data_IF_516292629914
#
_entry.id   IF_516292629914
#
_cell.length_a   1.000
_cell.length_b   1.000
_cell.length_c   1.000
_cell.angle_alpha   90.00
_cell.angle_beta   90.00
_cell.angle_gamma   90.00
#
_symmetry.space_group_name_H-M   'P 1'
#
loop_
_entity.id
_entity.type
_entity.pdbx_description
1 polymer ?
#
# COMPACT_ATOMS: atom_id res chain seq x y z
N UNK A 1 -12.41 16.76 -0.01
CA UNK A 1 -11.93 15.99 -0.22
C UNK A 1 -12.35 15.30 -1.80
N UNK A 2 -13.46 15.09 -2.00
CA UNK A 2 -13.92 14.18 -3.20
C UNK A 2 -13.70 15.61 -4.80
N UNK A 3 -13.72 16.87 -4.37
CA UNK A 3 -13.46 17.40 -5.67
C UNK A 3 -12.29 17.35 -6.32
N UNK A 4 -11.04 17.61 -5.38
CA UNK A 4 -9.88 17.11 -5.71
C UNK A 4 -9.34 16.39 -6.61
N UNK A 5 -10.35 15.20 -5.35
CA UNK A 5 -9.99 13.15 -6.46
C UNK A 5 -10.15 13.32 -7.51
N UNK A 6 -11.59 14.05 -7.92
CA UNK A 6 -12.40 13.88 -9.01
C UNK A 6 -11.51 14.72 -10.40
N UNK A 7 -11.00 15.92 -9.64
CA UNK A 7 -9.99 16.68 -10.64
C UNK A 7 -8.66 15.56 -10.91
N UNK A 8 -8.20 15.13 -10.29
CA UNK A 8 -7.28 13.78 -10.50
C UNK A 8 -7.48 12.88 -11.22
N UNK A 9 -8.28 11.93 -10.82
CA UNK A 9 -8.71 10.95 -11.56
C UNK A 9 -8.84 11.10 -13.20
N UNK A 10 -9.58 12.33 -13.78
CA UNK A 10 -9.78 13.06 -14.97
C UNK A 10 -8.55 13.09 -15.75
N UNK A 11 -7.63 13.60 -14.81
CA UNK A 11 -6.34 13.52 -15.02
C UNK A 11 -6.01 12.09 -15.62
N UNK A 12 -5.59 11.58 -14.34
CA UNK A 12 -5.20 10.15 -14.74
C UNK A 12 -6.00 9.01 -15.89
N UNK A 13 -7.41 9.00 -15.67
CA UNK A 13 -8.06 8.91 -17.37
C UNK A 13 -7.46 9.37 -18.57
N UNK A 14 -6.88 10.55 -18.73
CA UNK A 14 -6.49 10.70 -19.65
C UNK A 14 -5.33 9.65 -20.21
N UNK A 15 -5.52 10.08 -21.54
CA UNK A 15 -4.51 9.51 -22.89
C UNK A 15 -2.72 10.35 -22.82
N UNK A 16 -2.93 11.49 -22.68
CA UNK A 16 -1.79 12.20 -22.50
C UNK A 16 -1.23 12.18 -21.22
N UNK A 17 0.32 11.75 -21.75
CA UNK A 17 1.33 11.38 -20.61
C UNK A 17 1.71 12.41 -19.92
N UNK A 18 1.52 13.81 -19.84
CA UNK A 18 1.42 15.43 -19.50
C UNK A 18 0.21 14.97 -18.32
N UNK A 19 -0.66 14.89 -19.09
CA UNK A 19 -1.77 14.90 -17.80
C UNK A 19 -1.49 13.75 -17.13
N UNK A 20 -1.53 12.49 -17.02
CA UNK A 20 -1.21 11.58 -16.36
C UNK A 20 -0.59 11.83 -15.03
N UNK A 21 0.60 12.46 -15.46
CA UNK A 21 1.65 13.00 -14.38
C UNK A 21 1.10 14.11 -13.44
N UNK A 22 0.56 14.69 -14.36
CA UNK A 22 -0.58 15.82 -13.05
C UNK A 22 -1.35 15.57 -12.49
N UNK A 23 -2.02 14.16 -13.15
CA UNK A 23 -2.75 13.55 -11.85
C UNK A 23 -2.32 13.14 -11.03
N UNK A 24 -1.05 12.30 -11.12
CA UNK A 24 -0.18 11.33 -9.83
C UNK A 24 0.17 12.55 -8.81
N UNK A 25 0.45 13.44 -9.58
CA UNK A 25 1.13 14.80 -8.33
C UNK A 25 0.12 15.32 -7.63
N UNK A 26 -1.21 15.17 -8.16
CA UNK A 26 -2.51 15.86 -7.56
C UNK A 26 -2.55 14.78 -6.30
N UNK A 27 -2.54 13.73 -7.11
CA UNK A 27 -2.98 12.42 -5.67
C UNK A 27 -1.78 12.30 -4.75
N UNK A 28 -0.37 12.66 -4.97
CA UNK A 28 0.56 12.80 -4.11
C UNK A 28 0.23 13.92 -3.09
N UNK A 29 0.33 15.00 -3.46
CA UNK A 29 -0.24 16.21 -2.95
C UNK A 29 -0.81 16.36 -2.21
N UNK A 30 -2.39 15.12 -2.21
CA UNK A 30 -3.97 15.02 -1.50
C UNK A 30 -2.74 14.55 -0.11
N UNK A 31 -2.20 12.69 -0.48
CA UNK A 31 -1.76 11.97 0.42
C UNK A 31 -0.74 13.25 1.26
N UNK A 32 0.26 13.31 0.93
CA UNK A 32 1.48 14.24 1.40
C UNK A 32 0.45 15.31 2.48
N UNK A 33 -0.67 16.04 2.24
CA UNK A 33 -1.23 17.27 2.88
C UNK A 33 -1.87 16.56 4.11
N UNK A 34 -1.88 15.09 4.16
CA UNK A 34 -2.45 14.30 5.33
C UNK A 34 -1.03 13.76 6.76
N UNK A 35 -0.24 13.42 5.44
CA UNK A 35 1.29 12.80 6.33
C UNK A 35 1.95 13.55 7.07
N UNK A 36 1.93 15.02 6.36
CA UNK A 36 3.13 15.90 7.01
C UNK A 36 2.15 16.50 7.84
N UNK A 37 3.15 16.99 9.12
CA UNK A 37 2.55 18.13 10.01
C UNK A 37 2.30 19.54 9.62
N UNK A 38 1.85 20.34 9.83
CA UNK A 38 1.25 21.78 9.52
C UNK A 38 2.72 22.78 10.13
N UNK A 39 3.35 23.46 9.08
CA UNK A 39 4.03 23.29 9.47
C UNK A 39 4.14 24.94 10.16
N UNK A 40 4.29 24.69 11.33
CA UNK A 40 4.21 25.66 12.86
C UNK A 40 5.61 27.12 12.40
N UNK A 41 4.45 27.65 10.68
CA UNK A 41 5.06 29.09 10.13
C UNK A 41 3.58 30.12 10.65
N UNK A 42 2.94 29.99 11.35
CA UNK A 42 1.74 30.98 11.38
C UNK A 42 2.36 31.40 12.84
N UNK A 43 3.59 31.86 12.97
CA UNK A 43 4.10 33.05 14.12
C UNK A 43 3.47 34.10 14.14
N UNK A 44 2.15 34.64 14.26
CA UNK A 44 1.57 35.94 14.49
C UNK A 44 2.36 36.76 13.90
N UNK A 45 1.69 38.10 12.79
CA UNK A 45 2.52 38.84 12.99
C UNK A 45 2.88 39.78 14.34
N UNK A 46 3.71 39.96 15.08
CA UNK A 46 3.56 40.74 15.66
C UNK A 46 3.69 42.10 15.28
N UNK A 47 2.56 42.89 15.69
CA UNK A 47 2.70 44.09 15.23
C UNK A 47 3.57 45.61 16.02
N UNK A 48 4.93 45.03 16.29
CA UNK A 48 5.31 45.94 17.23
C UNK A 48 6.87 46.19 16.52
N UNK A 49 7.44 45.69 15.52
CA UNK A 49 8.05 45.52 14.69
C UNK A 49 8.29 47.20 13.50
N UNK A 50 8.37 48.07 13.99
CA UNK A 50 8.25 49.24 13.07
C UNK A 50 9.64 48.88 12.05
N UNK A 51 9.35 49.32 10.64
CA UNK A 51 10.29 48.95 9.24
C UNK A 51 11.61 49.66 9.27
N UNK A 52 12.77 49.24 9.43
CA UNK A 52 14.07 49.68 9.30
C UNK A 52 14.25 49.66 7.49
N UNK A 53 14.37 50.23 6.91
CA UNK A 53 15.08 50.63 5.38
C UNK A 53 16.12 50.43 5.36
N UNK A 54 16.66 50.19 3.93
CA UNK A 54 18.03 50.06 3.53
C UNK A 54 18.96 49.07 3.71
N UNK A 55 19.19 47.79 3.17
CA UNK A 55 20.48 48.78 1.61
C UNK A 55 20.24 47.16 1.03
N UNK A 56 19.68 47.51 -0.59
CA UNK A 56 20.64 46.93 -1.80
C UNK A 56 22.38 46.71 -1.69
N UNK A 57 22.93 45.61 -1.87
CA UNK A 57 24.50 45.75 -2.40
C UNK A 57 24.71 44.38 -3.15
N UNK A 58 25.30 44.37 -3.81
CA UNK A 58 25.66 43.78 -5.37
C UNK A 58 26.98 43.19 -5.59
N UNK A 59 27.12 42.17 -5.60
CA UNK A 59 28.62 42.08 -6.74
C UNK A 59 30.31 41.51 -5.51
N UNK A 60 30.54 39.84 -6.19
CA UNK A 60 32.07 40.17 -6.62
C UNK A 60 33.23 39.55 -5.55
N UNK A 61 33.57 38.79 -5.91
CA UNK A 61 35.36 38.22 -6.23
C UNK A 61 36.07 38.95 -5.63
N UNK A 62 36.99 38.36 -4.67
CA UNK A 62 38.30 37.90 -5.01
C UNK A 62 38.96 37.29 -3.94
N UNK A 63 39.81 36.39 -3.76
CA UNK A 63 40.69 35.33 -2.85
C UNK A 63 41.87 36.22 -1.85
N UNK A 64 41.54 35.40 -0.51
CA UNK A 64 43.20 35.25 -0.27
C UNK A 64 43.58 34.25 0.33
N UNK A 65 44.64 33.13 0.34
CA UNK A 65 44.97 32.28 1.48
C UNK A 65 45.36 32.72 2.70
N UNK A 66 45.00 31.60 3.58
CA UNK A 66 46.31 31.11 4.64
C UNK A 66 46.00 30.48 5.41
N UNK A 67 45.98 29.21 5.77
CA UNK A 67 46.88 28.11 7.00
C UNK A 67 45.82 27.84 7.97
N UNK A 68 45.54 26.15 7.97
CA UNK A 68 45.26 25.72 8.97
C UNK A 68 45.33 25.79 10.45
N UNK A 69 44.22 25.04 11.34
CA UNK A 69 43.94 24.45 12.80
C UNK A 69 42.82 24.22 12.90
N UNK A 70 42.48 22.87 12.89
CA UNK A 70 41.47 21.64 13.33
C UNK A 70 40.61 22.88 14.96
N UNK A 71 39.20 22.54 14.08
CA UNK A 71 38.13 22.00 15.33
C UNK A 71 36.93 21.93 14.83
N UNK A 72 35.95 20.68 14.59
CA UNK A 72 34.37 20.83 14.85
C UNK A 72 33.56 21.91 14.24
N UNK A 73 33.10 21.78 13.26
CA UNK A 73 32.02 22.32 12.53
C UNK A 73 31.11 21.76 12.36
N UNK A 74 29.73 21.79 13.43
CA UNK A 74 28.63 21.35 12.88
C UNK A 74 28.14 21.94 12.10
N UNK A 75 27.99 21.70 10.98
CA UNK A 75 27.26 22.35 9.57
C UNK A 75 25.77 21.56 10.01
N UNK A 76 25.14 22.67 10.60
CA UNK A 76 23.83 22.74 11.06
C UNK A 76 23.32 23.22 9.81
N UNK A 77 23.05 22.20 8.27
CA UNK A 77 21.91 22.99 7.41
C UNK A 77 20.70 22.93 8.33
N UNK A 78 19.69 23.60 8.60
CA UNK A 78 18.76 23.94 8.72
C UNK A 78 17.71 23.68 7.43
N UNK A 79 17.35 22.19 6.93
CA UNK A 79 16.03 21.96 6.36
C UNK A 79 15.41 22.07 7.45
N UNK A 80 14.03 23.13 7.58
CA UNK A 80 12.85 23.15 7.83
C UNK A 80 12.32 21.82 7.36
N UNK A 81 12.49 20.83 7.70
CA UNK A 81 11.43 19.43 7.13
C UNK A 81 10.35 19.88 7.53
N UNK A 82 9.31 19.85 7.01
CA UNK A 82 8.08 19.09 7.57
C UNK A 82 8.32 18.18 8.37
N UNK A 83 7.56 18.23 9.62
CA UNK A 83 7.74 17.25 10.63
C UNK A 83 6.58 16.10 9.86
N UNK A 84 7.03 14.71 9.75
CA UNK A 84 5.92 13.69 9.46
C UNK A 84 5.33 13.11 10.49
N UNK A 85 3.83 13.16 10.42
CA UNK A 85 3.03 12.86 11.80
C UNK A 85 3.41 11.47 11.65
N UNK A 86 2.72 11.02 13.28
CA UNK A 86 2.93 9.96 13.61
C UNK A 86 1.55 8.82 13.61
N UNK A 87 1.55 7.79 13.20
CA UNK A 87 0.41 6.90 12.83
C UNK A 87 -0.64 7.22 14.22
N UNK A 88 -0.17 7.37 15.02
CA UNK A 88 -1.39 7.67 16.08
C UNK A 88 -1.71 9.25 16.32
N UNK A 89 -1.36 10.22 15.55
CA UNK A 89 -1.37 11.30 15.20
C UNK A 89 -2.33 11.70 13.82
N UNK A 90 -2.14 10.64 12.74
CA UNK A 90 -3.07 10.68 11.96
C UNK A 90 -4.20 9.82 12.33
N UNK A 91 -4.17 8.95 13.15
CA UNK A 91 -5.67 8.24 13.73
C UNK A 91 -6.90 9.37 13.84
N UNK A 92 -6.29 10.49 14.75
CA UNK A 92 -6.89 11.45 15.49
C UNK A 92 -7.30 12.60 14.28
N UNK A 93 -6.53 12.53 13.10
CA UNK A 93 -6.78 13.92 12.07
C UNK A 93 -8.43 13.29 11.16
N UNK A 94 -9.01 14.54 11.20
CA UNK A 94 -10.65 15.03 11.29
C UNK A 94 -10.34 14.63 9.33
N UNK A 95 -8.92 15.32 8.74
CA UNK A 95 -8.94 14.86 7.34
C UNK A 95 -8.38 13.75 6.72
N UNK A 96 -7.86 12.47 7.45
CA UNK A 96 -7.37 11.23 7.60
C UNK A 96 -8.61 10.77 7.50
N UNK A 97 -9.36 10.69 8.49
CA UNK A 97 -10.84 10.36 8.82
C UNK A 97 -11.85 10.76 7.59
N UNK A 98 -11.93 11.90 7.00
CA UNK A 98 -12.76 12.36 5.35
C UNK A 98 -11.79 11.24 4.57
N UNK A 99 -10.62 11.37 4.30
CA UNK A 99 -10.24 10.27 3.13
C UNK A 99 -10.33 8.90 3.35
N UNK A 100 -10.02 8.32 4.60
CA UNK A 100 -10.82 7.01 4.66
C UNK A 100 -11.84 6.73 4.27
N UNK A 101 -13.10 7.31 4.81
CA UNK A 101 -14.14 7.02 4.51
C UNK A 101 -14.51 7.33 3.09
N UNK A 102 -13.90 8.60 2.56
CA UNK A 102 -14.33 8.53 0.64
C UNK A 102 -13.34 7.56 0.11
N UNK A 103 -12.37 6.52 0.77
CA UNK A 103 -11.98 5.57 -0.05
C UNK A 103 -12.67 4.32 -0.01
N UNK A 104 -13.81 4.32 1.08
CA UNK A 104 -14.83 3.00 0.95
C UNK A 104 -15.48 3.43 0.10
N UNK A 105 -15.69 4.05 -0.84
CA UNK A 105 -16.60 4.54 -1.92
C UNK A 105 -16.32 4.09 -3.16
N UNK A 106 -16.49 3.20 -4.32
CA UNK A 106 -15.92 2.36 -5.10
C UNK A 106 -15.60 4.01 -6.48
N UNK A 107 -16.19 5.10 -6.11
CA UNK A 107 -16.34 6.13 -6.75
C UNK A 107 -14.90 6.68 -6.27
N UNK A 108 -14.33 6.90 -5.69
CA UNK A 108 -13.30 8.32 -5.12
C UNK A 108 -11.65 6.91 -4.59
N UNK A 109 -12.20 5.39 -4.83
CA UNK A 109 -10.94 4.85 -4.46
C UNK A 109 -9.73 4.56 -5.15
N UNK A 110 -9.17 5.77 -4.63
CA UNK A 110 -7.63 6.30 -5.47
C UNK A 110 -6.69 4.98 -5.55
N UNK A 111 -6.95 3.63 -4.95
CA UNK A 111 -6.41 2.67 -5.67
C UNK A 111 -6.61 1.26 -6.50
N UNK A 112 -8.21 1.98 -6.91
CA UNK A 112 -8.79 1.44 -8.15
C UNK A 112 -8.45 2.57 -9.37
N UNK A 113 -8.55 3.70 -9.32
CA UNK A 113 -7.80 4.53 -10.36
C UNK A 113 -6.58 4.45 -10.37
N UNK A 114 -5.31 4.41 -9.60
CA UNK A 114 -4.19 3.81 -10.00
C UNK A 114 -3.88 2.55 -10.53
N UNK A 115 -4.77 1.47 -10.30
CA UNK A 115 -4.60 0.49 -11.08
C UNK A 115 -4.87 0.10 -12.53
N UNK A 116 -6.53 0.88 -12.42
CA UNK A 116 -6.15 1.13 -13.92
C UNK A 116 -5.71 2.17 -14.84
N UNK A 117 -4.92 3.12 -14.08
CA UNK A 117 -4.11 3.93 -14.99
C UNK A 117 -3.13 3.05 -15.21
N UNK A 118 -2.48 1.93 -13.95
CA UNK A 118 -1.34 1.24 -14.75
C UNK A 118 -1.38 0.16 -16.07
N UNK A 119 -2.87 -0.32 -15.57
CA UNK A 119 -2.82 -1.16 -16.32
C UNK A 119 -3.00 -0.51 -18.04
N UNK A 120 -3.23 0.66 -18.23
CA UNK A 120 -3.16 1.49 -19.63
C UNK A 120 -1.79 2.17 -19.86
N UNK A 121 -1.07 2.13 -18.71
CA UNK A 121 0.67 2.65 -18.81
C UNK A 121 1.40 1.60 -19.65
N UNK A 122 1.20 -0.19 -19.30
CA UNK A 122 2.22 -0.97 -19.40
C UNK A 122 1.37 -1.25 -20.71
N UNK A 123 0.05 -1.04 -20.74
CA UNK A 123 -0.34 -1.73 -22.39
C UNK A 123 0.19 -0.56 -23.78
N UNK A 124 1.05 0.19 -23.10
CA UNK A 124 1.61 1.55 -23.79
C UNK A 124 2.81 1.40 -24.17
N UNK A 125 3.74 0.71 -22.89
CA UNK A 125 4.73 1.28 -22.27
C UNK A 125 6.11 0.58 -23.44
N UNK A 126 5.83 -0.30 -24.52
CA UNK A 126 6.63 -0.49 -24.76
C UNK A 126 7.99 -0.43 -25.21
N UNK A 127 8.48 0.83 -25.25
CA UNK A 127 9.74 1.55 -25.51
C UNK A 127 10.37 2.23 -24.42
N UNK A 128 9.75 1.96 -22.96
CA UNK A 128 10.14 2.40 -21.53
C UNK A 128 9.66 4.02 -21.39
N UNK A 129 9.26 4.68 -22.07
CA UNK A 129 8.64 5.91 -22.49
C UNK A 129 7.35 6.18 -21.01
N UNK A 130 7.11 5.36 -20.46
CA UNK A 130 6.17 5.33 -19.59
C UNK A 130 6.97 4.93 -18.07
N UNK A 131 8.00 4.14 -17.85
CA UNK A 131 8.99 3.64 -16.47
C UNK A 131 8.59 4.70 -15.90
N UNK A 132 9.44 5.80 -15.50
CA UNK A 132 9.18 6.61 -14.51
C UNK A 132 8.11 6.93 -14.08
N UNK A 133 6.65 7.50 -14.91
CA UNK A 133 5.66 7.13 -14.29
C UNK A 133 4.67 5.51 -14.09
N UNK A 134 5.13 4.77 -14.62
CA UNK A 134 4.92 3.27 -13.75
C UNK A 134 5.27 3.44 -12.45
N UNK A 135 6.82 3.90 -12.08
CA UNK A 135 7.24 3.24 -10.88
C UNK A 135 6.92 4.73 -9.21
N UNK A 136 6.44 5.65 -10.16
CA UNK A 136 5.70 6.66 -9.55
C UNK A 136 4.12 6.64 -9.10
N UNK A 137 3.36 5.96 -10.20
CA UNK A 137 1.89 5.41 -9.82
C UNK A 137 2.48 3.75 -8.51
N UNK A 138 2.97 3.33 -8.87
CA UNK A 138 3.55 2.08 -7.88
C UNK A 138 4.16 2.46 -6.67
N UNK A 139 4.55 3.63 -6.30
CA UNK A 139 4.91 4.39 -5.38
C UNK A 139 3.96 4.78 -4.51
N UNK A 140 2.80 5.76 -5.08
CA UNK A 140 1.92 6.21 -4.42
C UNK A 140 0.86 5.15 -4.11
N UNK A 141 0.15 4.31 -5.02
CA UNK A 141 -0.49 2.89 -4.90
C UNK A 141 0.24 1.84 -3.76
N UNK A 142 1.42 1.77 -3.05
CA UNK A 142 2.02 1.45 -2.14
C UNK A 142 1.45 2.10 -0.96
N UNK A 143 1.69 3.59 -0.54
CA UNK A 143 1.59 4.64 0.20
C UNK A 143 -0.03 4.42 0.28
N UNK A 144 -1.12 4.39 -0.42
CA UNK A 144 -2.54 4.27 -0.61
C UNK A 144 -2.77 2.93 -0.08
N UNK A 145 -2.29 1.38 -0.35
CA UNK A 145 -2.43 0.71 0.58
C UNK A 145 -2.06 0.81 1.82
N UNK A 146 -1.28 1.17 2.70
CA UNK A 146 -0.70 1.67 3.42
C UNK A 146 -1.93 2.61 4.34
N UNK A 147 -2.34 3.34 3.90
CA UNK A 147 -3.04 4.07 4.52
C UNK A 147 -4.79 4.17 4.58
N UNK A 148 -5.23 2.97 3.36
CA UNK A 148 -6.27 2.59 3.57
C UNK A 148 -6.06 0.75 3.39
N UNK A 149 -5.96 -0.02 3.95
CA UNK A 149 -6.03 -1.36 4.31
C UNK A 149 -7.19 -2.01 3.31
N UNK A 150 -8.06 -1.70 3.80
CA UNK A 150 -9.31 -2.53 2.87
C UNK A 150 -8.79 -2.30 1.39
N UNK A 151 -8.49 -1.41 0.10
CA UNK A 151 -8.20 -1.52 -0.58
C UNK A 151 -7.47 -3.06 -1.06
N UNK A 152 -6.27 -3.26 0.03
CA UNK A 152 -5.36 -4.70 -0.33
C UNK A 152 -6.74 -6.06 -0.87
N UNK A 153 -7.82 -5.82 -0.44
CA UNK A 153 -8.37 -6.87 -1.62
C UNK A 153 -8.49 -6.94 -2.58
N UNK A 154 -8.12 -5.76 -3.39
CA UNK A 154 -8.29 -5.68 -4.92
C UNK A 154 -7.41 -6.75 -5.51
N UNK A 155 -6.79 -6.83 -4.48
CA UNK A 155 -5.11 -8.17 -5.39
C UNK A 155 -5.45 -9.34 -5.12
N UNK A 156 -7.04 -9.71 -4.70
CA UNK A 156 -7.70 -10.63 -4.62
C UNK A 156 -8.41 -11.25 -5.90
N UNK A 157 -8.25 -10.28 -6.71
CA UNK A 157 -8.77 -10.63 -8.10
C UNK A 157 -7.30 -10.91 -9.12
N UNK A 158 -7.59 -11.82 -9.83
CA UNK A 158 -6.52 -12.38 -10.71
C UNK A 158 -5.85 -11.81 -11.85
N UNK A 159 -6.71 -10.53 -12.45
CA UNK A 159 -6.90 -9.57 -13.13
C UNK A 159 -5.49 -8.51 -12.67
N UNK A 160 -5.72 -8.12 -11.22
CA UNK A 160 -4.85 -7.16 -10.78
C UNK A 160 -3.67 -7.81 -9.69
N UNK A 161 -3.59 -9.15 -9.66
CA UNK A 161 -2.47 -9.98 -9.48
C UNK A 161 -1.62 -9.98 -10.23
N UNK A 162 -1.87 -10.99 -11.19
CA UNK A 162 -1.53 -10.54 -12.62
C UNK A 162 -0.66 -9.47 -13.06
N UNK A 163 -1.36 -8.37 -13.18
CA UNK A 163 -0.98 -7.55 -13.57
C UNK A 163 0.44 -6.60 -12.75
N UNK A 164 0.35 -7.32 -11.99
CA UNK A 164 1.74 -7.22 -10.50
C UNK A 164 2.73 -8.12 -11.07
N UNK A 165 1.87 -9.34 -11.10
CA UNK A 165 3.01 -10.45 -11.78
C UNK A 165 4.03 -10.12 -12.79
N UNK A 166 3.54 -9.52 -13.76
CA UNK A 166 3.46 -9.40 -15.05
C UNK A 166 4.82 -8.22 -15.45
N UNK A 167 4.80 -7.17 -14.20
CA UNK A 167 5.76 -6.56 -14.01
C UNK A 167 6.75 -6.54 -12.93
N UNK A 168 6.92 -8.00 -12.30
CA UNK A 168 8.07 -8.30 -11.40
C UNK A 168 9.13 -9.23 -12.97
N UNK A 169 8.43 -9.71 -14.04
CA UNK A 169 9.80 -10.11 -14.97
C UNK A 169 10.53 -9.28 -14.78
N UNK A 170 11.64 -10.26 -15.53
CA UNK A 170 12.95 -9.95 -16.05
C UNK A 170 13.31 -8.87 -17.21
N UNK A 171 12.37 -9.22 -18.38
CA UNK A 171 12.18 -7.90 -19.25
C UNK A 171 12.05 -6.66 -18.81
N UNK A 172 11.21 -6.04 -17.11
CA UNK A 172 11.13 -4.98 -17.28
C UNK A 172 12.16 -4.53 -16.24
N UNK A 173 12.93 -2.87 -16.28
CA UNK A 173 13.71 -2.23 -15.62
C UNK A 173 13.74 -2.67 -13.78
N UNK A 174 15.06 -2.81 -13.30
CA UNK A 174 15.18 -3.01 -11.87
C UNK A 174 14.34 -1.62 -10.87
N UNK A 175 14.00 -0.57 -11.56
CA UNK A 175 12.99 0.15 -10.99
C UNK A 175 11.60 -0.30 -11.05
N UNK A 176 11.11 -0.56 -12.03
CA UNK A 176 9.82 -1.08 -11.81
C UNK A 176 9.75 -2.56 -11.41
N UNK A 177 10.37 -3.76 -11.20
CA UNK A 177 10.70 -4.32 -10.82
C UNK A 177 10.67 -4.45 -9.26
N UNK A 178 11.70 -3.68 -8.47
CA UNK A 178 11.51 -3.17 -7.17
C UNK A 178 10.18 -2.10 -6.39
N UNK A 179 10.20 -1.58 -7.38
CA UNK A 179 8.81 -1.07 -6.88
C UNK A 179 7.59 -1.75 -7.02
N UNK A 180 7.42 -2.90 -7.93
CA UNK A 180 6.24 -3.81 -8.36
C UNK A 180 6.40 -4.85 -6.54
N UNK A 181 7.32 -5.16 -6.68
CA UNK A 181 7.59 -6.32 -5.38
C UNK A 181 7.28 -5.32 -4.28
N UNK A 182 7.23 -4.08 -3.93
CA UNK A 182 7.19 -3.50 -2.73
C UNK A 182 5.63 -3.27 -2.79
N UNK A 183 4.68 -3.09 -3.68
CA UNK A 183 3.35 -3.19 -3.80
C UNK A 183 2.82 -4.60 -3.44
N UNK A 184 3.73 -5.62 -3.96
CA UNK A 184 2.80 -7.11 -3.65
C UNK A 184 3.16 -7.56 -2.36
N UNK A 185 4.47 -7.34 -1.94
CA UNK A 185 4.31 -7.31 -0.12
C UNK A 185 3.47 -6.96 0.48
N UNK A 186 3.06 -5.42 -0.15
CA UNK A 186 1.87 -4.62 1.02
C UNK A 186 0.52 -5.72 0.93
N UNK A 187 0.22 -5.82 -0.16
CA UNK A 187 -0.92 -6.36 -0.78
C UNK A 187 -0.83 -7.71 0.09
N UNK A 188 0.21 -8.25 0.34
CA UNK A 188 0.01 -9.70 0.87
C UNK A 188 -0.07 -9.76 2.47
N UNK A 189 0.34 -8.67 3.03
CA UNK A 189 0.27 -8.97 5.03
C UNK A 189 -0.97 -8.36 5.03
N UNK A 190 -1.49 -9.49 5.63
CA UNK A 190 -2.65 -9.43 7.09
C UNK A 190 -3.61 -10.06 5.97
N UNK A 191 -3.54 -10.67 4.63
CA UNK A 191 -4.91 -10.75 3.59
C UNK A 191 -4.38 -11.90 2.86
N UNK A 192 -5.16 -13.23 3.43
CA UNK A 192 -4.85 -14.71 3.47
C UNK A 192 -5.33 -15.22 1.90
N UNK A 193 -6.32 -14.41 1.71
CA UNK A 193 -6.80 -14.06 0.61
C UNK A 193 -6.40 -13.90 -0.68
N UNK A 194 -5.28 -12.52 -0.58
CA UNK A 194 -4.46 -12.55 -1.73
C UNK A 194 -3.38 -13.31 -2.02
N UNK A 195 -2.90 -14.21 -0.65
CA UNK A 195 -1.65 -15.06 -0.53
C UNK A 195 -2.47 -16.59 -1.53
N UNK A 196 -4.03 -16.88 -1.51
CA UNK A 196 -4.16 -17.53 -2.09
C UNK A 196 -4.24 -17.19 -3.83
N UNK A 197 -4.53 -16.43 -4.42
CA UNK A 197 -4.46 -15.31 -5.25
C UNK A 197 -3.23 -15.91 -5.98
N UNK A 198 -2.16 -14.92 -5.44
CA UNK A 198 -0.92 -15.08 -6.01
C UNK A 198 -0.28 -16.59 -6.17
N UNK A 199 -0.82 -17.47 -5.35
CA UNK A 199 -0.33 -18.79 -5.34
C UNK A 199 -1.39 -19.47 -6.08
N UNK A 200 -2.47 -19.08 -6.76
CA UNK A 200 -2.99 -19.74 -7.67
C UNK A 200 -2.44 -19.19 -9.01
N UNK A 201 -1.92 -17.95 -9.27
CA UNK A 201 -1.27 -17.45 -10.04
C UNK A 201 0.39 -17.74 -10.43
N UNK A 202 0.96 -19.03 -9.66
CA UNK A 202 2.65 -19.35 -9.55
C UNK A 202 3.23 -18.51 -9.14
N UNK A 203 2.71 -17.21 -8.50
CA UNK A 203 3.82 -16.01 -7.95
C UNK A 203 4.96 -16.77 -7.03
N UNK A 204 4.72 -17.96 -6.45
CA UNK A 204 6.06 -18.77 -5.72
C UNK A 204 6.66 -18.86 -7.21
N UNK A 205 6.35 -19.62 -7.66
CA UNK A 205 7.17 -19.73 -9.02
C UNK A 205 8.29 -18.52 -9.65
N UNK A 206 7.36 -17.60 -9.81
CA UNK A 206 7.75 -16.74 -10.38
C UNK A 206 9.25 -15.54 -9.83
N UNK A 207 8.65 -15.73 -8.26
CA UNK A 207 9.54 -14.92 -7.44
C UNK A 207 10.81 -16.03 -7.04
N UNK A 208 10.83 -17.46 -7.16
CA UNK A 208 11.63 -18.18 -7.10
C UNK A 208 12.46 -18.13 -8.14
N UNK A 209 12.29 -17.94 -9.09
CA UNK A 209 12.86 -18.57 -10.60
C UNK A 209 13.90 -17.14 -10.72
N UNK A 210 12.89 -15.91 -10.22
CA UNK A 210 13.81 -14.92 -10.05
C UNK A 210 15.23 -14.44 -9.13
N UNK A 211 14.77 -14.60 -8.12
CA UNK A 211 15.69 -15.38 -6.93
C UNK A 211 17.10 -15.80 -8.06
N UNK A 212 16.88 -17.20 -8.28
CA UNK A 212 18.05 -17.94 -8.75
C UNK A 212 18.42 -17.49 -10.02
N UNK A 213 17.79 -16.15 -10.93
CA UNK A 213 18.25 -15.87 -11.92
C UNK A 213 19.79 -14.52 -10.94
N UNK A 214 19.54 -14.30 -9.69
CA UNK A 214 21.26 -13.30 -9.23
C UNK A 214 20.34 -12.31 -9.72
N UNK A 215 19.20 -11.32 -9.35
CA UNK A 215 18.87 -10.02 -9.64
C UNK A 215 19.53 -9.05 -9.48
N UNK A 216 19.47 -8.00 -9.86
CA UNK A 216 20.15 -6.51 -9.13
C UNK A 216 20.01 -6.84 -7.52
N UNK A 217 20.82 -6.70 -6.59
CA UNK A 217 20.83 -6.21 -5.10
C UNK A 217 19.33 -6.02 -4.15
N UNK A 218 19.09 -4.23 -4.99
CA UNK A 218 18.06 -4.09 -4.61
C UNK A 218 16.58 -4.87 -5.32
N UNK A 219 16.38 -5.18 -6.27
CA UNK A 219 15.23 -6.76 -6.46
C UNK A 219 15.54 -7.75 -5.32
N UNK A 220 16.71 -8.24 -5.51
CA UNK A 220 16.92 -9.59 -4.58
C UNK A 220 16.79 -9.49 -3.12
N UNK A 221 16.89 -7.98 -2.60
CA UNK A 221 16.27 -7.84 -1.41
C UNK A 221 15.03 -7.83 -1.18
N UNK A 222 14.15 -7.32 -2.21
CA UNK A 222 12.47 -7.17 -2.02
C UNK A 222 12.40 -8.97 -2.78
N UNK A 223 12.64 -9.44 -3.50
CA UNK A 223 11.96 -10.82 -3.37
C UNK A 223 12.17 -11.68 -2.01
N UNK A 224 13.22 -11.61 -1.48
CA UNK A 224 13.59 -12.26 0.18
C UNK A 224 12.50 -11.97 0.75
N UNK A 225 12.19 -10.41 0.45
CA UNK A 225 11.10 -9.78 1.70
C UNK A 225 9.72 -10.02 1.07
N UNK A 226 9.85 -10.50 -0.19
CA UNK A 226 8.19 -11.18 -0.63
C UNK A 226 8.09 -12.85 0.17
N UNK A 227 9.12 -13.57 0.31
CA UNK A 227 9.26 -15.05 0.83
C UNK A 227 8.77 -14.79 1.93
N UNK A 228 9.63 -14.05 3.02
CA UNK A 228 9.47 -13.53 4.17
C UNK A 228 7.95 -13.48 4.60
N UNK A 229 7.45 -12.57 3.71
CA UNK A 229 5.86 -11.78 4.01
C UNK A 229 4.76 -13.12 3.73
N UNK A 230 5.07 -14.14 2.45
CA UNK A 230 4.61 -14.64 2.80
C UNK A 230 4.63 -16.20 3.54
N UNK A 231 5.61 -16.63 3.89
CA UNK A 231 5.78 -17.23 5.00
C UNK A 231 5.36 -17.04 6.35
N UNK A 232 5.25 -15.33 6.78
CA UNK A 232 4.70 -15.02 7.80
C UNK A 232 3.45 -15.98 8.05
N UNK A 233 2.68 -16.00 9.68
CA UNK A 233 1.68 -16.81 9.82
C UNK A 233 0.30 -16.16 9.85
N UNK A 234 -0.50 -16.52 9.03
CA UNK A 234 -1.34 -16.12 8.94
C UNK A 234 -2.84 -15.74 9.74
N UNK A 235 -3.27 -14.66 10.28
CA UNK A 235 -3.97 -14.33 11.42
C UNK A 235 -5.21 -14.30 10.49
N UNK A 236 -6.51 -15.02 10.71
CA UNK A 236 -7.60 -14.75 10.12
C UNK A 236 -8.30 -13.71 10.41
N UNK A 237 -8.27 -13.28 9.15
CA UNK A 237 -9.20 -12.14 8.98
C UNK A 237 -10.73 -11.92 9.49
N UNK A 238 -10.36 -11.17 10.61
CA UNK A 238 -11.62 -10.82 11.69
C UNK A 238 -12.68 -11.13 11.17
N UNK A 239 -13.80 -12.20 11.80
CA UNK A 239 -14.92 -12.21 11.35
C UNK A 239 -15.66 -11.60 11.05
N UNK A 240 -16.20 -11.19 10.10
CA UNK A 240 -17.85 -10.14 10.08
C UNK A 240 -18.41 -10.47 11.23
N UNK A 241 -19.01 -10.01 11.87
CA UNK A 241 -20.23 -9.81 12.83
C UNK A 241 -21.20 -10.92 12.29
N UNK A 242 -21.08 -12.00 11.63
CA UNK A 242 -22.68 -12.95 11.78
C UNK A 242 -23.40 -12.99 13.28
N UNK A 243 -24.20 -13.10 12.67
CA UNK A 243 -25.21 -12.99 14.08
C UNK A 243 -25.06 -13.79 15.18
N UNK A 244 -25.13 -13.11 15.87
CA UNK A 244 -24.54 -13.70 17.58
C UNK A 244 -26.00 -14.91 17.59
N UNK A 245 -25.96 -16.30 17.24
CA UNK A 245 -26.85 -17.43 17.85
C UNK A 245 -26.40 -18.17 19.22
N UNK A 246 -26.43 -17.31 20.37
CA UNK A 246 -25.82 -17.75 21.70
C UNK A 246 -26.16 -16.54 22.16
N UNK A 247 -27.28 -16.10 22.93
CA UNK A 247 -27.66 -15.95 24.07
C UNK A 247 -29.52 -16.25 24.46
N UNK A 248 -29.57 -16.91 25.46
CA UNK A 248 -30.68 -17.61 26.07
C UNK A 248 -31.49 -16.68 26.64
N UNK A 249 -32.59 -16.73 25.67
CA UNK A 249 -33.91 -15.59 25.96
C UNK A 249 -34.21 -15.09 27.78
N UNK A 250 -34.77 -13.36 27.72
CA UNK A 250 -35.65 -12.76 28.90
C UNK A 250 -35.93 -11.62 27.51
N UNK A 251 -37.27 -11.67 27.63
CA UNK A 251 -37.81 -10.54 27.28
C UNK A 251 -38.47 -9.76 26.02
N UNK A 252 -39.39 -11.18 25.73
CA UNK A 252 -40.83 -10.57 24.81
C UNK A 252 -41.25 -9.29 25.03
N UNK A 253 -41.22 -8.53 23.97
CA UNK A 253 -42.43 -8.11 23.41
C UNK A 253 -42.49 -7.62 22.51
N UNK A 254 -43.59 -8.19 21.42
CA UNK A 254 -43.65 -8.47 20.28
C UNK A 254 -45.06 -7.19 19.69
N UNK A 255 -45.44 -7.44 18.38
CA UNK A 255 -45.13 -6.95 16.98
C UNK A 255 -46.27 -5.98 16.09
N UNK A 256 -46.29 -5.62 15.15
CA UNK A 256 -46.91 -4.66 14.41
C UNK A 256 -47.10 -5.80 13.05
N UNK A 257 -48.38 -6.60 12.74
CA UNK A 257 -48.44 -7.29 11.72
C UNK A 257 -48.38 -6.77 10.38
N UNK A 258 -48.34 -7.31 9.25
CA UNK A 258 -49.03 -7.76 8.15
C UNK A 258 -48.47 -9.39 7.60
N UNK A 259 -49.26 -10.20 7.12
CA UNK A 259 -49.10 -11.78 7.39
C UNK A 259 -49.14 -12.59 5.86
N UNK A 260 -47.92 -13.16 5.58
CA UNK A 260 -48.13 -14.40 4.65
C UNK A 260 -49.09 -14.57 3.30
N UNK A 261 -48.62 -15.09 2.62
CA UNK A 261 -48.94 -15.95 1.22
C UNK A 261 -47.26 -15.58 0.67
N UNK A 262 -46.89 -16.88 0.89
CA UNK A 262 -46.99 -18.42 0.22
C UNK A 262 -46.58 -19.52 1.52
N UNK A 263 -46.27 -20.18 1.31
CA UNK A 263 -46.24 -21.48 2.15
C UNK A 263 -46.59 -22.72 1.14
N UNK A 264 -46.11 -23.36 0.28
CA UNK A 264 -45.96 -24.98 0.09
C UNK A 264 -44.83 -24.94 -1.52
N UNK A 265 -43.40 -25.54 -1.05
CA UNK A 265 -43.57 -26.71 -0.96
C UNK A 265 -42.45 -27.28 -0.63
N UNK A 266 -42.94 -28.98 -0.04
CA UNK A 266 -41.73 -30.04 0.25
C UNK A 266 -41.08 -30.68 -0.65
N UNK A 267 -39.63 -30.90 -0.57
CA UNK A 267 -39.27 -31.28 -1.77
C UNK A 267 -37.43 -31.75 -1.26
N UNK A 268 -37.39 -32.74 -0.30
CA UNK A 268 -36.08 -33.35 -0.25
C UNK A 268 -35.48 -33.52 -1.25
N UNK A 269 -34.57 -32.70 -1.27
CA UNK A 269 -33.20 -32.86 -1.90
C UNK A 269 -32.07 -32.71 -1.12
N UNK A 270 -31.48 -33.30 -0.42
CA UNK A 270 -29.99 -33.29 0.31
C UNK A 270 -29.25 -33.05 -1.00
N UNK A 271 -28.86 -31.46 -1.34
CA UNK A 271 -27.78 -31.21 -1.76
C UNK A 271 -26.64 -30.90 -0.78
N UNK A 272 -25.51 -31.50 -0.64
CA UNK A 272 -24.62 -30.95 0.35
C UNK A 272 -24.01 -29.49 -0.22
N UNK A 273 -24.32 -29.23 0.68
CA UNK A 273 -23.88 -27.93 0.49
C UNK A 273 -22.59 -27.38 0.66
N UNK A 274 -21.93 -27.81 -0.84
CA UNK A 274 -19.74 -27.35 -0.89
C UNK A 274 -19.87 -26.36 -1.01
N UNK A 275 -20.52 -25.26 0.45
CA UNK A 275 -20.20 -24.35 1.03
C UNK A 275 -18.95 -24.11 2.30
N UNK A 276 -17.76 -24.52 1.62
CA UNK A 276 -16.42 -24.76 2.53
C UNK A 276 -15.52 -23.10 1.36
N UNK A 277 -16.43 -22.13 1.42
CA UNK A 277 -15.88 -21.00 1.54
C UNK A 277 -15.42 -20.79 3.07
N UNK A 278 -14.60 -21.64 3.34
CA UNK A 278 -13.66 -20.93 4.83
C UNK A 278 -12.90 -20.86 3.78
N UNK A 279 -12.12 -19.33 4.26
CA UNK A 279 -10.96 -19.07 3.43
C UNK A 279 -9.94 -19.24 4.44
N UNK A 280 -8.99 -20.36 3.88
CA UNK A 280 -8.19 -21.91 4.74
C UNK A 280 -7.01 -21.08 4.93
N UNK A 281 -6.60 -19.96 6.03
CA UNK A 281 -5.40 -19.73 6.69
C UNK A 281 -4.28 -20.86 6.80
N UNK A 282 -3.21 -20.72 6.27
CA UNK A 282 -2.17 -22.12 6.22
C UNK A 282 -1.22 -21.71 7.72
N UNK A 283 -0.97 -22.66 7.71
CA UNK A 283 0.01 -22.83 8.36
C UNK A 283 1.80 -22.37 8.37
N UNK A 284 2.70 -21.98 8.88
CA UNK A 284 3.95 -21.42 8.43
C UNK A 284 4.73 -22.93 8.03
N UNK A 285 4.30 -23.96 8.77
CA UNK A 285 4.92 -25.37 8.39
C UNK A 285 4.33 -25.98 6.97
N UNK A 286 3.33 -25.61 6.42
CA UNK A 286 2.42 -26.22 5.15
C UNK A 286 2.74 -25.01 4.11
N UNK A 287 2.95 -23.94 4.57
CA UNK A 287 3.79 -22.95 3.26
C UNK A 287 5.02 -23.28 3.16
N UNK A 288 5.99 -23.66 4.25
CA UNK A 288 7.24 -23.96 4.01
C UNK A 288 7.59 -25.29 3.25
N UNK A 289 6.58 -26.50 3.34
CA UNK A 289 6.59 -27.40 2.89
C UNK A 289 5.98 -26.86 1.14
N UNK A 290 4.97 -26.25 0.64
CA UNK A 290 5.06 -25.46 -0.44
C UNK A 290 6.44 -24.53 -1.14
N UNK A 291 6.47 -24.15 -0.45
CA UNK A 291 7.95 -23.64 -0.87
C UNK A 291 9.01 -24.47 -1.03
N UNK A 292 9.61 -25.63 -0.72
CA UNK A 292 10.38 -26.12 -0.68
C UNK A 292 10.34 -26.93 -2.06
N UNK A 293 8.82 -27.09 -2.73
CA UNK A 293 9.01 -27.53 -4.20
C UNK A 293 9.59 -26.41 -5.47
N UNK A 294 10.12 -25.55 -4.53
CA UNK A 294 10.58 -24.70 -5.38
C UNK A 294 11.99 -23.73 -5.21
N UNK A 295 12.59 -23.74 -4.34
CA UNK A 295 14.01 -23.70 -3.35
C UNK A 295 14.63 -24.44 -2.68
N UNK A 296 15.82 -24.89 -2.71
CA UNK A 296 16.33 -25.22 -0.90
C UNK A 296 16.40 -25.23 -0.08
N UNK A 297 16.69 -23.89 0.07
CA UNK A 297 17.14 -23.19 1.40
C UNK A 297 15.69 -23.02 2.34
N UNK A 298 14.76 -23.72 2.20
CA UNK A 298 13.41 -22.99 2.88
C UNK A 298 13.81 -22.96 4.31
N UNK A 299 14.32 -24.27 4.88
CA UNK A 299 14.52 -24.36 6.57
C UNK A 299 15.41 -23.12 7.14
N UNK A 300 15.97 -22.18 6.41
CA UNK A 300 17.05 -21.57 6.79
C UNK A 300 16.15 -20.34 6.95
N UNK A 301 15.48 -19.95 6.08
CA UNK A 301 14.50 -19.09 6.11
C UNK A 301 13.13 -18.96 7.16
N UNK A 302 12.84 -20.28 7.60
CA UNK A 302 11.92 -20.61 8.76
C UNK A 302 12.96 -20.71 9.84
N UNK A 303 14.03 -20.95 10.32
CA UNK A 303 15.00 -20.85 11.25
C UNK A 303 15.39 -19.44 11.43
N UNK A 304 15.42 -18.43 10.51
CA UNK A 304 15.62 -17.07 10.44
C UNK A 304 14.14 -16.19 11.10
N UNK A 305 13.23 -16.76 10.43
CA UNK A 305 11.59 -16.16 10.68
C UNK A 305 11.37 -16.49 12.53
N UNK A 306 11.71 -17.68 12.75
CA UNK A 306 11.57 -18.19 14.38
C UNK A 306 12.80 -17.48 15.63
N UNK A 307 14.07 -16.85 14.76
CA UNK A 307 14.60 -16.32 15.64
C UNK A 307 14.69 -14.65 15.69
N UNK A 308 14.00 -14.24 14.48
CA UNK A 308 13.37 -12.96 14.09
C UNK A 308 12.18 -12.82 13.89
N UNK A 309 10.78 -12.73 14.42
CA UNK A 309 10.01 -12.28 14.30
C UNK A 309 9.81 -11.41 14.11
N UNK A 310 9.42 -10.61 12.32
CA UNK A 310 9.00 -9.46 12.24
C UNK A 310 7.27 -8.76 12.93
N UNK A 311 7.94 -7.73 13.45
CA UNK A 311 6.62 -6.55 14.29
C UNK A 311 6.70 -7.46 16.22
N UNK A 312 7.46 -8.25 16.11
CA UNK A 312 7.39 -8.21 17.66
C UNK A 312 7.20 -7.17 18.74
N UNK A 313 6.46 -6.22 18.85
CA UNK A 313 6.40 -5.04 20.16
C UNK A 313 5.43 -3.78 19.36
N UNK A 314 5.22 -4.42 18.47
CA UNK A 314 3.82 -3.11 17.73
C UNK A 314 2.20 -3.97 17.52
N UNK A 315 2.05 -4.08 18.53
CA UNK A 315 0.35 -4.08 18.65
C UNK A 315 -0.24 -2.88 18.42
N UNK A 316 -0.59 -2.66 17.16
CA UNK A 316 -1.45 -1.38 16.70
C UNK A 316 -3.12 -1.63 17.90
#
# INVERSE_FOLDING_TARGET
MESLLALAFDNLSSYDGGKIKKGVKQVEGVLASMCLAPSTSSSKPNPNRSPRKHKRNVSSLANSSDLDGASSSSTTDQQQGSQNKSLNQLADDPAFREFFKTQEGFQYNIATHLLDTLERLVARGQDGQYDLLIVSVMDILQGVLLLHPPSKKLFAREQTMNLVLDLIEPVNCPAIQSSSLSVLIISLIDVPENNRCFEALDGLLAVSSLLDTLPSRSVGQKLIEVIYVWLMPETPSIPRAGGRDSVPGLLQRSPSKLPGVFARNNGDKKRENAGAEGDSTLSVEEKAEMLKGYMEDVDEFVVDLKRNPPFEGVVV
#
